data_IF_416606126723
#
_entry.id   IF_416606126723
#
_cell.length_a   1.000
_cell.length_b   1.000
_cell.length_c   1.000
_cell.angle_alpha   90.00
_cell.angle_beta   90.00
_cell.angle_gamma   90.00
#
_symmetry.space_group_name_H-M   'P 1'
#
loop_
_entity.id
_entity.type
_entity.pdbx_description
1 polymer ?
#
# COMPACT_ATOMS: atom_id res chain seq x y z
N UNK A 1 -2.65 -2.50 0.73
CA UNK A 1 -3.83 -2.86 -0.66
C UNK A 1 -3.39 -3.78 -1.23
N UNK A 2 -3.92 -5.00 -1.76
CA UNK A 2 -3.29 -6.30 -2.13
C UNK A 2 -4.06 -6.66 -3.66
N UNK A 3 -3.51 -7.60 -4.34
CA UNK A 3 -4.59 -8.34 -5.06
C UNK A 3 -5.01 -9.66 -5.00
N UNK A 4 -5.54 -9.91 -5.12
CA UNK A 4 -6.49 -11.48 -4.56
C UNK A 4 -5.41 -12.54 -5.30
N UNK A 5 -4.73 -13.43 -4.26
CA UNK A 5 -3.53 -14.29 -5.05
C UNK A 5 -4.23 -15.25 -5.74
N UNK A 6 -4.69 -15.11 -6.77
CA UNK A 6 -5.19 -16.73 -8.02
C UNK A 6 -4.34 -16.84 -9.19
N UNK A 7 -3.75 -17.81 -9.66
CA UNK A 7 -2.97 -18.03 -10.95
C UNK A 7 -3.41 -17.41 -11.50
N UNK A 8 -2.72 -16.74 -12.63
CA UNK A 8 -2.94 -15.96 -13.97
C UNK A 8 -3.42 -14.50 -13.68
N UNK A 9 -3.58 -14.14 -12.22
CA UNK A 9 -3.89 -12.90 -12.19
C UNK A 9 -2.84 -12.15 -11.28
N UNK A 10 -2.09 -12.68 -10.55
CA UNK A 10 -1.16 -11.94 -9.56
C UNK A 10 0.22 -11.71 -10.48
N UNK A 11 1.34 -11.47 -9.29
CA UNK A 11 2.89 -11.79 -10.29
C UNK A 11 3.06 -12.27 -11.46
N UNK A 12 2.48 -11.66 -12.50
CA UNK A 12 2.80 -11.87 -14.36
C UNK A 12 3.93 -12.24 -14.66
N UNK A 13 5.17 -11.00 -14.05
CA UNK A 13 6.47 -11.99 -14.38
C UNK A 13 7.05 -12.69 -13.84
N UNK A 14 7.03 -12.52 -12.60
CA UNK A 14 7.51 -14.32 -11.65
C UNK A 14 6.70 -15.11 -12.49
N UNK A 15 5.53 -15.17 -12.61
CA UNK A 15 4.97 -16.78 -12.81
C UNK A 15 5.37 -17.09 -14.57
N UNK A 16 5.90 -16.45 -15.07
CA UNK A 16 6.32 -16.90 -16.43
C UNK A 16 7.96 -17.95 -16.12
N UNK A 17 8.31 -17.51 -15.35
CA UNK A 17 9.48 -18.45 -14.67
C UNK A 17 9.50 -19.58 -13.90
N UNK A 18 8.44 -19.22 -12.94
CA UNK A 18 7.80 -20.12 -11.70
C UNK A 18 6.77 -20.70 -12.14
N UNK A 19 5.99 -20.64 -12.78
CA UNK A 19 4.74 -20.98 -13.15
C UNK A 19 3.52 -20.12 -12.42
N UNK A 20 2.30 -20.41 -12.57
CA UNK A 20 1.41 -19.28 -12.20
C UNK A 20 0.98 -19.97 -10.58
N UNK A 21 1.04 -20.86 -10.10
CA UNK A 21 0.62 -21.22 -9.28
C UNK A 21 1.68 -21.20 -8.08
N UNK A 22 2.57 -20.94 -8.34
CA UNK A 22 3.59 -20.96 -7.23
C UNK A 22 3.74 -19.06 -7.02
N UNK A 23 3.57 -18.55 -8.29
CA UNK A 23 3.51 -17.34 -8.34
C UNK A 23 2.37 -16.99 -7.33
N UNK A 24 1.07 -17.06 -7.41
CA UNK A 24 -0.11 -17.09 -6.96
C UNK A 24 0.26 -17.45 -5.48
N UNK A 25 1.39 -18.78 -4.79
CA UNK A 25 1.47 -18.86 -3.57
C UNK A 25 2.38 -17.80 -2.73
N UNK A 26 3.51 -17.39 -3.36
CA UNK A 26 4.07 -16.57 -3.29
C UNK A 26 3.21 -15.22 -2.58
N UNK A 27 2.65 -14.40 -3.73
CA UNK A 27 1.88 -13.67 -3.41
C UNK A 27 1.25 -13.76 -2.48
N UNK A 28 0.52 -14.96 -1.46
CA UNK A 28 -0.20 -15.10 -0.58
C UNK A 28 0.49 -14.89 0.62
N UNK A 29 2.10 -15.91 0.70
CA UNK A 29 2.85 -15.55 1.56
C UNK A 29 3.51 -13.91 1.47
N UNK A 30 3.94 -12.90 0.75
CA UNK A 30 4.21 -11.66 0.94
C UNK A 30 2.64 -11.02 1.21
N UNK A 31 1.51 -11.21 0.88
CA UNK A 31 0.11 -10.85 1.73
C UNK A 31 0.24 -11.02 3.21
N UNK A 32 0.39 -12.58 3.66
CA UNK A 32 0.49 -12.42 5.14
C UNK A 32 1.38 -11.83 5.82
N UNK A 33 2.85 -11.67 5.27
CA UNK A 33 3.73 -11.31 5.89
C UNK A 33 3.75 -9.81 5.77
N UNK A 34 2.97 -9.14 4.99
CA UNK A 34 2.49 -7.80 5.46
C UNK A 34 1.80 -7.41 6.40
N UNK A 35 0.47 -8.41 6.59
CA UNK A 35 -0.55 -8.45 7.53
C UNK A 35 -0.01 -8.99 8.97
N UNK A 36 0.88 -9.71 8.80
CA UNK A 36 1.79 -9.51 10.28
C UNK A 36 2.08 -8.79 10.62
N UNK A 37 3.16 -7.60 9.91
CA UNK A 37 3.85 -7.02 10.52
C UNK A 37 3.00 -5.82 10.76
N UNK A 38 1.92 -5.18 9.77
CA UNK A 38 0.78 -4.63 10.12
C UNK A 38 -0.12 -4.80 11.69
N UNK A 39 -0.22 -5.79 12.09
CA UNK A 39 -0.82 -6.20 12.97
C UNK A 39 -0.13 -6.19 14.39
N UNK A 40 1.03 -6.63 14.43
CA UNK A 40 2.03 -6.43 15.48
C UNK A 40 1.89 -4.97 15.94
N UNK A 41 1.40 -3.71 15.36
CA UNK A 41 1.64 -2.52 15.33
C UNK A 41 0.23 -2.04 15.52
N UNK A 42 -0.83 -3.22 15.42
CA UNK A 42 -2.88 -2.33 15.55
C UNK A 42 -2.55 -3.15 16.89
N UNK A 43 -1.60 -4.64 17.07
CA UNK A 43 -1.53 -4.56 19.17
C UNK A 43 -1.54 -3.54 19.68
N UNK A 44 -0.45 -3.28 19.47
CA UNK A 44 0.38 -2.13 20.34
C UNK A 44 -0.49 -0.81 20.33
N UNK A 45 -1.63 -0.81 19.88
CA UNK A 45 -2.36 0.21 19.63
C UNK A 45 -2.12 1.55 18.78
N UNK A 46 -0.94 1.20 17.79
CA UNK A 46 -0.49 2.41 17.32
C UNK A 46 -1.70 2.46 16.07
N UNK A 47 -1.86 1.75 15.51
CA UNK A 47 -2.44 1.56 13.91
C UNK A 47 -3.97 1.04 13.83
N UNK A 48 -4.72 1.54 13.32
CA UNK A 48 -5.85 0.81 12.82
C UNK A 48 -5.63 0.20 11.19
N UNK A 49 -6.27 -0.79 11.08
CA UNK A 49 -5.77 -1.81 9.57
C UNK A 49 -6.88 -1.83 9.15
N UNK A 50 -6.90 -1.85 7.76
CA UNK A 50 -7.70 -1.99 6.67
C UNK A 50 -6.87 -2.60 5.66
N UNK A 51 -7.82 -3.44 5.27
CA UNK A 51 -7.48 -4.53 3.88
C UNK A 51 -8.26 -3.92 2.73
N UNK A 52 -7.72 -3.50 1.79
CA UNK A 52 -8.21 -2.97 0.30
C UNK A 52 -7.63 -4.39 -0.52
N UNK A 53 -8.64 -4.94 -0.88
CA UNK A 53 -8.39 -6.27 -2.02
C UNK A 53 -8.78 -5.97 -3.70
N UNK A 54 -8.43 -5.84 -4.79
CA UNK A 54 -8.52 -6.08 -5.99
C UNK A 54 -8.98 -7.39 -6.65
N UNK A 55 -9.82 -7.90 -7.13
CA UNK A 55 -9.48 -8.76 -8.22
C UNK A 55 -10.92 -9.62 -7.67
N UNK A 56 -11.57 -9.83 -6.56
CA UNK A 56 -12.10 -10.39 -6.37
C UNK A 56 -13.65 -9.66 -6.02
N UNK A 57 -14.79 -10.07 -5.70
CA UNK A 57 -16.40 -9.82 -5.32
C UNK A 57 -16.17 -9.57 -3.98
N UNK A 58 -17.00 -8.21 -3.17
CA UNK A 58 -17.25 -8.14 -1.87
C UNK A 58 -16.97 -9.24 -0.94
N UNK A 59 -18.14 -10.41 -0.97
CA UNK A 59 -18.71 -11.86 -0.48
C UNK A 59 -17.56 -12.42 0.05
N UNK A 60 -16.81 -13.02 -0.71
CA UNK A 60 -15.37 -13.37 -1.11
C UNK A 60 -14.22 -12.33 -0.35
N UNK A 61 -14.03 -11.30 -0.44
CA UNK A 61 -13.11 -10.29 -0.06
C UNK A 61 -13.15 -10.62 1.87
N UNK A 62 -14.47 -10.61 1.84
CA UNK A 62 -14.77 -10.46 3.76
C UNK A 62 -14.38 -11.57 3.89
N UNK A 63 -14.94 -12.70 3.43
CA UNK A 63 -14.13 -14.14 3.65
C UNK A 63 -13.02 -14.12 4.25
N UNK A 64 -12.42 -14.17 3.23
CA UNK A 64 -11.06 -13.83 2.99
C UNK A 64 -10.32 -12.84 4.15
N UNK A 65 -10.63 -11.80 4.01
CA UNK A 65 -10.31 -10.76 5.06
C UNK A 65 -10.59 -11.20 6.49
N UNK A 66 -11.37 -12.00 6.72
CA UNK A 66 -11.75 -12.71 8.28
C UNK A 66 -10.77 -13.60 8.45
N UNK A 67 -10.67 -14.76 7.23
CA UNK A 67 -9.35 -16.02 7.26
C UNK A 67 -7.64 -15.06 7.88
N UNK A 68 -7.88 -13.94 7.35
CA UNK A 68 -6.69 -13.03 7.76
C UNK A 68 -6.57 -12.22 9.15
N UNK A 69 -7.94 -12.84 9.57
CA UNK A 69 -8.09 -11.92 11.14
C UNK A 69 -8.41 -10.37 11.13
N UNK A 70 -8.81 -9.71 9.91
CA UNK A 70 -8.95 -8.09 9.76
C UNK A 70 -10.33 -7.99 9.15
N UNK A 71 -11.17 -7.32 10.17
CA UNK A 71 -12.46 -6.77 9.87
C UNK A 71 -12.73 -6.15 8.75
N UNK A 72 -11.93 -5.12 8.62
CA UNK A 72 -12.17 -3.67 7.88
C UNK A 72 -11.52 -3.83 6.91
N UNK A 73 -12.65 -4.37 6.02
CA UNK A 73 -12.45 -4.66 4.41
C UNK A 73 -12.96 -4.03 3.38
N UNK A 74 -12.10 -3.79 2.03
CA UNK A 74 -13.08 -2.89 1.21
C UNK A 74 -12.53 -3.62 -0.33
N UNK A 75 -13.36 -3.38 -1.00
CA UNK A 75 -12.72 -3.55 -2.48
C UNK A 75 -12.45 -2.51 -3.27
N UNK A 76 -10.98 -2.48 -3.48
CA UNK A 76 -10.35 -1.15 -4.44
C UNK A 76 -11.33 -0.88 -5.54
N UNK A 77 -11.77 -0.99 -6.24
CA UNK A 77 -12.73 -0.82 -7.47
C UNK A 77 -11.63 -0.81 -9.06
N UNK A 78 -12.36 -0.74 -9.70
CA UNK A 78 -11.69 -0.32 -10.96
C UNK A 78 -11.13 0.87 -10.55
N UNK A 79 -9.99 1.13 -11.94
CA UNK A 79 -9.74 2.30 -12.35
C UNK A 79 -7.90 2.69 -12.16
N UNK A 80 -7.35 3.65 -12.15
CA UNK A 80 -5.89 3.71 -12.03
C UNK A 80 -5.22 3.30 -10.62
N UNK A 81 -4.25 2.84 -10.43
CA UNK A 81 -3.94 2.93 -9.00
C UNK A 81 -3.89 4.10 -7.90
N UNK A 82 -3.82 5.39 -8.88
CA UNK A 82 -3.86 6.40 -7.53
C UNK A 82 -5.08 6.81 -7.58
N UNK A 83 -6.19 6.61 -8.44
CA UNK A 83 -7.73 6.48 -8.27
C UNK A 83 -8.48 5.39 -7.08
N UNK A 84 -7.62 4.25 -7.50
CA UNK A 84 -7.74 3.41 -6.08
C UNK A 84 -7.52 3.97 -4.80
N UNK A 85 -5.84 4.20 -4.62
CA UNK A 85 -5.65 4.52 -3.40
C UNK A 85 -6.71 5.92 -3.02
N UNK A 86 -6.78 6.49 -4.23
CA UNK A 86 -7.86 8.13 -3.34
C UNK A 86 -8.78 7.42 -2.88
N UNK A 87 -9.61 6.42 -3.79
CA UNK A 87 -10.67 5.90 -3.05
C UNK A 87 -10.60 5.66 -1.32
N UNK A 88 -9.79 4.57 -1.35
CA UNK A 88 -9.90 4.12 -0.39
C UNK A 88 -9.43 5.04 1.43
N UNK A 89 -8.12 6.67 0.74
CA UNK A 89 -8.57 7.34 1.33
C UNK A 89 -9.71 8.33 1.64
N UNK A 90 -10.48 8.35 1.12
CA UNK A 90 -11.83 9.12 1.24
C UNK A 90 -13.03 8.08 1.83
N UNK A 91 -12.53 6.36 1.78
CA UNK A 91 -13.58 6.09 2.66
C UNK A 91 -12.99 5.77 3.80
N UNK A 92 -11.78 6.19 4.21
CA UNK A 92 -10.75 5.76 5.41
C UNK A 92 -11.63 7.19 6.65
N UNK A 93 -11.53 7.80 5.85
CA UNK A 93 -12.07 9.61 6.40
C UNK A 93 -13.67 9.66 6.70
N UNK A 94 -14.20 9.23 5.66
CA UNK A 94 -15.87 8.94 6.00
C UNK A 94 -15.95 7.81 7.43
N UNK A 95 -15.33 6.94 7.45
CA UNK A 95 -15.76 6.14 8.02
C UNK A 95 -15.36 7.11 10.07
N UNK A 96 -14.31 7.50 9.47
CA UNK A 96 -14.18 8.02 11.13
C UNK A 96 -14.63 9.41 11.27
N UNK A 97 -15.11 10.17 10.37
CA UNK A 97 -15.91 11.67 10.64
C UNK A 97 -17.06 11.02 11.77
N UNK A 98 -17.75 10.03 11.15
CA UNK A 98 -18.74 10.06 12.19
C UNK A 98 -18.48 9.35 13.52
N UNK A 99 -17.12 9.24 14.21
CA UNK A 99 -17.11 8.83 15.19
C UNK A 99 -15.87 9.65 15.72
N UNK A 100 -14.94 10.63 14.99
CA UNK A 100 -14.31 11.62 15.43
C UNK A 100 -13.80 12.70 14.42
N UNK A 101 -14.40 13.88 14.60
CA UNK A 101 -13.87 15.28 13.49
C UNK A 101 -12.16 15.23 13.62
N UNK A 102 -11.49 14.52 14.40
CA UNK A 102 -10.12 14.81 14.10
C UNK A 102 -9.34 14.00 12.54
N UNK A 103 -8.22 14.65 12.26
CA UNK A 103 -8.24 14.34 10.96
C UNK A 103 -6.86 13.44 10.89
N UNK A 104 -6.65 12.32 10.27
CA UNK A 104 -6.07 10.98 10.81
C UNK A 104 -5.17 10.99 9.68
N UNK A 105 -3.51 10.75 9.72
CA UNK A 105 -3.04 10.46 8.97
C UNK A 105 -3.49 9.36 8.22
N UNK A 106 -3.06 8.87 7.40
CA UNK A 106 -3.32 7.59 6.25
C UNK A 106 -1.88 7.19 5.92
N UNK A 107 -1.76 5.37 5.93
CA UNK A 107 -0.12 5.07 5.20
C UNK A 107 -1.17 4.03 4.44
N UNK A 108 -0.67 4.29 3.04
CA UNK A 108 -1.05 3.34 2.22
C UNK A 108 0.25 2.24 1.63
N UNK A 109 0.23 0.94 2.09
CA UNK A 109 1.11 -0.04 1.35
C UNK A 109 0.85 -0.92 0.58
N UNK A 110 1.76 -1.54 -0.28
CA UNK A 110 1.49 -2.66 -0.88
C UNK A 110 1.62 -3.83 -0.13
N UNK A 111 1.62 -5.11 -1.19
CA UNK A 111 1.57 -6.23 -0.16
C UNK A 111 2.83 -7.07 -0.82
N UNK A 112 3.75 -6.56 -1.42
CA UNK A 112 4.96 -6.96 -2.31
C UNK A 112 6.23 -7.24 -2.13
N UNK A 113 6.75 -6.93 -0.37
CA UNK A 113 7.69 -6.80 0.03
C UNK A 113 8.37 -7.81 0.76
N UNK A 114 9.15 -8.60 0.98
CA UNK A 114 9.49 -9.47 1.25
C UNK A 114 9.98 -9.01 2.70
N UNK A 115 11.08 -8.36 2.96
CA UNK A 115 11.53 -7.42 3.77
C UNK A 115 10.74 -6.55 4.55
N UNK A 116 9.83 -6.43 4.76
CA UNK A 116 8.90 -5.33 5.52
C UNK A 116 8.94 -5.67 6.87
N UNK A 117 9.40 -5.12 7.53
CA UNK A 117 9.40 -4.56 9.18
C UNK A 117 8.95 -3.81 9.53
N UNK A 118 8.17 -3.76 10.95
CA UNK A 118 7.83 -2.88 12.16
C UNK A 118 8.24 -1.64 12.11
N UNK A 119 9.54 -1.42 11.72
CA UNK A 119 10.33 -0.48 11.91
C UNK A 119 10.06 0.33 10.90
N UNK A 120 9.82 -0.06 9.54
CA UNK A 120 9.37 0.42 8.35
C UNK A 120 8.53 1.49 8.70
N UNK A 121 7.66 0.86 8.91
CA UNK A 121 6.14 1.50 9.14
C UNK A 121 6.03 2.40 10.22
N UNK A 122 6.79 1.86 11.30
CA UNK A 122 7.39 3.14 12.39
C UNK A 122 7.89 4.11 11.98
N UNK A 123 8.97 4.32 11.00
CA UNK A 123 9.35 5.64 10.51
C UNK A 123 8.63 6.29 9.72
N UNK A 124 7.45 5.56 9.01
CA UNK A 124 6.32 6.10 8.16
C UNK A 124 5.70 7.26 9.61
N UNK A 125 5.32 6.49 10.31
CA UNK A 125 4.21 7.23 11.83
C UNK A 125 5.08 8.50 11.73
N UNK A 126 6.09 8.23 12.42
CA UNK A 126 6.99 9.10 13.00
C UNK A 126 7.13 10.54 12.07
N UNK A 127 7.29 9.70 10.64
CA UNK A 127 7.53 11.13 9.72
C UNK A 127 6.26 11.75 9.35
N UNK A 128 5.17 11.65 9.68
CA UNK A 128 4.02 12.00 9.18
C UNK A 128 3.81 13.13 10.18
N UNK A 129 4.63 13.42 11.31
CA UNK A 129 4.32 13.86 12.69
C UNK A 129 4.36 15.40 12.09
N UNK A 130 5.77 15.22 11.02
CA UNK A 130 6.33 16.36 10.82
C UNK A 130 6.07 16.86 9.51
N UNK A 131 5.96 16.37 8.30
CA UNK A 131 5.42 16.13 6.94
C UNK A 131 4.42 15.46 6.70
N UNK A 132 4.11 16.53 5.17
CA UNK A 132 2.65 16.61 4.89
C UNK A 132 2.46 15.16 4.16
N UNK A 133 3.74 14.21 3.57
CA UNK A 133 3.54 13.23 3.03
C UNK A 133 4.85 12.38 3.07
N UNK A 134 4.70 11.28 3.07
CA UNK A 134 5.41 10.14 3.11
C UNK A 134 5.64 9.10 2.10
N UNK A 135 6.96 9.01 1.42
CA UNK A 135 7.06 8.02 0.49
C UNK A 135 8.21 7.13 0.68
N UNK A 136 7.87 5.50 0.42
CA UNK A 136 8.52 4.73 0.54
C UNK A 136 9.16 4.39 -0.62
N UNK A 137 10.15 4.88 -1.04
CA UNK A 137 10.89 4.45 -2.80
C UNK A 137 10.82 3.01 -2.76
N UNK A 138 10.50 2.22 -4.22
CA UNK A 138 10.62 1.16 -4.60
C UNK A 138 11.70 1.17 -5.99
N UNK A 139 12.50 0.48 -5.96
CA UNK A 139 13.52 0.03 -7.56
C UNK A 139 12.84 0.12 -8.54
N UNK A 140 11.72 -0.05 -9.29
CA UNK A 140 10.48 -0.37 -10.06
C UNK A 140 10.55 1.30 -10.38
N UNK A 141 11.11 2.70 -9.65
CA UNK A 141 10.69 3.60 -10.10
C UNK A 141 8.73 4.00 -9.49
N UNK A 142 8.58 3.02 -8.92
CA UNK A 142 7.31 3.31 -7.63
C UNK A 142 7.78 3.63 -6.41
N UNK A 143 6.66 3.02 -5.42
CA UNK A 143 6.49 3.68 -4.26
C UNK A 143 6.34 2.41 -3.14
N UNK A 144 6.76 1.61 -2.68
CA UNK A 144 6.03 0.67 -1.80
C UNK A 144 4.74 1.49 -0.71
N UNK A 145 5.00 2.38 0.11
CA UNK A 145 4.23 2.80 1.20
C UNK A 145 4.19 4.56 0.57
N UNK A 146 3.06 4.80 0.76
CA UNK A 146 2.49 6.13 0.50
C UNK A 146 2.10 6.95 1.95
N UNK A 147 2.34 7.65 2.62
CA UNK A 147 2.07 8.47 3.55
C UNK A 147 1.20 9.89 3.84
N UNK A 148 0.15 9.98 4.39
CA UNK A 148 -0.64 11.25 4.17
C UNK A 148 -0.74 11.51 5.21
N UNK A 149 -0.84 13.28 5.85
CA UNK A 149 -0.64 13.99 7.05
C UNK A 149 -2.79 13.62 7.24
N UNK A 150 -2.66 13.87 8.05
CA UNK A 150 -3.79 14.42 8.67
C UNK A 150 -4.21 15.91 8.24
N UNK A 151 -3.96 16.67 7.66
CA UNK A 151 -4.29 17.92 6.65
C UNK A 151 -4.47 17.40 5.45
N UNK A 152 -3.67 17.02 5.26
CA UNK A 152 -3.82 16.41 3.55
C UNK A 152 -4.73 15.25 3.17
N UNK A 153 -4.97 14.79 3.84
CA UNK A 153 -5.94 13.86 3.70
C UNK A 153 -7.26 14.69 3.85
N UNK A 154 -7.47 15.92 4.38
CA UNK A 154 -8.94 16.76 4.95
C UNK A 154 -8.62 18.16 4.20
N UNK A 155 -9.33 18.56 3.29
CA UNK A 155 -10.16 18.01 2.09
C UNK A 155 -9.22 16.76 1.51
N UNK A 156 -9.73 16.41 0.59
CA UNK A 156 -8.86 14.73 0.33
C UNK A 156 -8.51 15.43 -0.79
N UNK A 157 -7.24 15.80 -1.06
CA UNK A 157 -6.61 16.41 -2.00
C UNK A 157 -6.68 15.62 -2.94
N UNK A 158 -6.56 16.10 -4.58
CA UNK A 158 -6.18 15.33 -5.66
C UNK A 158 -4.66 15.51 -5.52
N UNK A 159 -3.92 15.84 -5.65
CA UNK A 159 -2.68 15.69 -5.25
C UNK A 159 -1.83 14.50 -4.53
N UNK A 160 -1.53 13.72 -4.47
CA UNK A 160 -0.47 12.52 -5.02
C UNK A 160 -0.96 11.64 -5.63
N UNK A 161 -2.42 11.80 -6.34
CA UNK A 161 -3.08 10.61 -7.01
C UNK A 161 -3.16 11.42 -8.21
N UNK A 162 -3.13 12.41 -8.87
CA UNK A 162 -3.79 12.93 -10.25
C UNK A 162 -2.38 13.65 -11.02
N UNK A 163 -2.41 13.40 -12.10
CA UNK A 163 -1.12 13.93 -13.27
C UNK A 163 -0.25 12.79 -13.36
N UNK A 164 -0.22 11.55 -12.80
CA UNK A 164 0.93 10.48 -12.71
C UNK A 164 0.58 9.78 -13.58
N UNK A 165 1.59 9.19 -14.06
CA UNK A 165 1.62 8.01 -15.42
C UNK A 165 1.81 6.90 -14.33
N UNK A 166 0.74 6.46 -14.28
CA UNK A 166 1.13 4.90 -13.08
C UNK A 166 0.92 3.86 -13.95
N UNK A 167 1.90 3.07 -13.82
CA UNK A 167 2.64 2.22 -14.25
C UNK A 167 3.65 1.86 -14.72
N UNK A 168 4.26 3.18 -15.02
CA UNK A 168 5.90 3.26 -15.50
C UNK A 168 6.83 4.11 -14.45
N UNK A 169 8.25 3.33 -14.98
CA UNK A 169 9.14 4.07 -13.64
C UNK A 169 9.35 5.61 -13.36
N UNK A 170 8.38 6.31 -14.26
CA UNK A 170 8.46 7.74 -13.72
C UNK A 170 7.39 8.48 -12.33
N UNK A 171 6.45 7.41 -11.67
CA UNK A 171 5.69 7.36 -10.85
C UNK A 171 6.31 7.75 -9.79
N UNK A 172 7.46 7.72 -9.02
CA UNK A 172 8.02 8.54 -8.10
C UNK A 172 8.76 9.73 -8.20
N UNK A 173 8.49 9.87 -9.34
CA UNK A 173 9.75 11.46 -9.64
C UNK A 173 8.54 12.37 -10.06
N UNK A 174 7.25 11.68 -10.61
CA UNK A 174 6.13 12.37 -10.73
C UNK A 174 5.17 12.71 -9.33
N UNK A 175 5.05 11.62 -8.85
CA UNK A 175 4.49 12.47 -7.40
C UNK A 175 5.15 13.23 -6.45
N UNK A 176 6.88 13.36 -6.51
CA UNK A 176 7.57 14.15 -5.90
C UNK A 176 7.58 15.56 -6.79
N UNK A 177 7.45 15.71 -7.59
CA UNK A 177 7.60 16.99 -8.74
C UNK A 177 6.30 17.28 -8.28
N UNK A 178 4.86 16.71 -8.46
CA UNK A 178 3.61 17.13 -7.70
C UNK A 178 3.93 18.00 -6.29
N UNK A 179 3.88 17.28 -5.31
CA UNK A 179 3.94 17.72 -4.27
C UNK A 179 5.19 19.16 -4.01
N UNK A 180 6.24 19.13 -4.63
CA UNK A 180 7.00 20.08 -4.59
C UNK A 180 6.36 21.26 -5.73
N UNK A 181 5.18 21.17 -6.59
CA UNK A 181 4.69 22.16 -7.13
C UNK A 181 3.63 22.43 -6.38
N UNK A 182 3.09 21.86 -5.53
CA UNK A 182 1.88 22.20 -4.86
C UNK A 182 2.16 22.30 -3.23
N UNK A 183 3.67 23.26 -2.96
CA UNK A 183 4.20 23.18 -1.36
C UNK A 183 3.87 22.35 -0.40
N UNK A 184 3.57 20.80 -1.04
CA UNK A 184 3.46 19.59 0.10
C UNK A 184 5.31 19.34 0.25
N UNK A 185 4.93 19.20 1.90
CA UNK A 185 6.52 18.69 2.45
C UNK A 185 6.11 17.48 2.96
N UNK A 186 7.28 16.85 2.26
CA UNK A 186 7.42 15.53 2.07
C UNK A 186 8.66 15.05 2.35
N UNK A 187 8.95 13.65 3.09
CA UNK A 187 10.39 12.91 3.26
C UNK A 187 10.21 11.12 2.47
N UNK A 188 11.37 11.09 2.48
CA UNK A 188 11.49 9.56 1.70
C UNK A 188 12.25 8.68 2.55
N UNK A 189 11.73 7.45 2.80
CA UNK A 189 12.03 7.07 4.21
C UNK A 189 12.97 5.51 3.15
N UNK A 190 13.27 4.50 4.06
CA UNK A 190 13.98 3.38 3.23
C UNK A 190 13.72 2.80 1.43
N UNK A 191 14.53 2.96 0.87
CA UNK A 191 14.15 2.48 -0.64
C UNK A 191 14.14 1.00 -0.18
N UNK A 192 13.20 0.17 -1.08
CA UNK A 192 12.79 -1.41 -0.94
C UNK A 192 13.09 -1.58 -2.38
N UNK A 193 13.00 -3.27 -2.28
CA UNK A 193 12.47 -3.99 -3.51
C UNK A 193 11.43 -4.91 -3.70
N UNK A 194 10.51 -4.80 -4.59
CA UNK A 194 9.32 -5.48 -4.48
C UNK A 194 9.90 -6.53 -5.31
N UNK A 195 9.17 -8.08 -4.35
CA UNK A 195 9.43 -8.69 -5.37
C UNK A 195 8.33 -8.98 -6.44
N UNK A 196 8.99 -9.03 -7.68
CA UNK A 196 7.96 -9.05 -8.74
C UNK A 196 8.51 -9.63 -9.97
N UNK A 197 10.09 -10.34 -10.04
CA UNK A 197 10.75 -11.45 -10.90
C UNK A 197 12.01 -12.01 -10.30
N UNK A 198 12.26 -13.11 -11.16
CA UNK A 198 12.94 -14.33 -10.58
C UNK A 198 13.79 -13.48 -9.72
N UNK A 199 14.34 -12.74 -10.68
CA UNK A 199 15.72 -11.80 -10.19
C UNK A 199 15.45 -11.04 -8.27
N UNK A 200 14.75 -10.98 -8.10
CA UNK A 200 14.61 -10.07 -6.85
C UNK A 200 14.07 -11.59 -5.56
N UNK A 201 14.18 -12.29 -6.06
CA UNK A 201 14.39 -14.15 -5.33
C UNK A 201 15.91 -14.00 -4.68
N UNK A 202 16.73 -13.70 -5.56
CA UNK A 202 17.88 -14.10 -4.79
C UNK A 202 18.59 -13.83 -4.08
N UNK A 203 17.98 -12.61 -2.89
CA UNK A 203 18.62 -12.63 -1.31
C UNK A 203 17.83 -13.66 -0.82
N UNK A 204 16.50 -14.73 -1.30
CA UNK A 204 16.06 -15.44 -0.75
C UNK A 204 16.18 -16.65 -1.12
N UNK A 205 17.64 -17.10 -1.80
CA UNK A 205 16.87 -18.26 -2.38
C UNK A 205 18.49 -18.72 -2.03
N UNK A 206 19.13 -18.59 -0.65
CA UNK A 206 20.15 -19.01 0.04
C UNK A 206 19.67 -20.63 0.88
#
# INVERSE_FOLDING_TARGET
>A
MTRWPAPYRCKKRLSKAIGCERAASIQTHLTFHTISVAKELKKKGMINLKLAIEGIGQNKAKRWGKSLGIENISIQGKGTLGLRMRREVIKIQREHNFRNPNKIPTIIIGADLADLCEMDLMMAIKALKRTDLVIGPAKDGGFWLLGLSGELVKPVTSVPFSGINWGSSSVLKETICNAEKNYISYELINFKNDLDQLSDMHPWLK
#
